data_IF_649443815944
#
_entry.id   IF_649443815944
#
_cell.length_a   1.000
_cell.length_b   1.000
_cell.length_c   1.000
_cell.angle_alpha   90.00
_cell.angle_beta   90.00
_cell.angle_gamma   90.00
#
_symmetry.space_group_name_H-M   'P 1'
#
loop_
_entity.id
_entity.type
_entity.pdbx_description
1 polymer ?
#
# COMPACT_ATOMS: atom_id res chain seq x y z
N UNK A 1 66.98 -10.74 -36.73
CA UNK A 1 67.04 -9.88 -37.66
C UNK A 1 65.28 -9.19 -37.31
N UNK A 2 65.65 -7.54 -36.84
CA UNK A 2 64.12 -7.38 -36.17
C UNK A 2 63.78 -6.32 -37.07
N UNK A 3 62.34 -5.99 -37.64
CA UNK A 3 61.97 -5.55 -38.65
C UNK A 3 61.25 -4.33 -38.09
N UNK A 4 62.42 -2.72 -38.14
CA UNK A 4 62.07 -1.94 -37.15
C UNK A 4 60.94 -0.91 -38.63
N UNK A 5 59.29 -1.00 -38.21
CA UNK A 5 58.26 -0.42 -38.79
C UNK A 5 58.28 0.94 -38.46
N UNK A 6 58.61 1.97 -39.30
CA UNK A 6 58.63 3.16 -39.23
C UNK A 6 57.46 3.60 -39.37
N UNK A 7 56.61 4.58 -38.55
CA UNK A 7 55.17 5.48 -38.66
C UNK A 7 55.50 6.44 -39.55
N UNK A 8 54.05 6.39 -40.40
CA UNK A 8 54.01 7.58 -41.38
C UNK A 8 53.48 8.84 -40.65
N UNK A 9 54.26 10.10 -41.15
CA UNK A 9 54.08 11.30 -40.71
C UNK A 9 52.10 11.79 -40.92
N UNK A 10 51.77 12.24 -39.76
CA UNK A 10 50.51 12.63 -39.65
C UNK A 10 50.26 14.09 -40.31
N UNK A 11 49.91 14.06 -41.22
CA UNK A 11 49.01 15.17 -42.45
C UNK A 11 48.37 16.18 -41.43
N UNK A 12 48.58 17.73 -41.45
CA UNK A 12 47.92 17.88 -40.71
C UNK A 12 46.73 18.60 -42.20
N UNK A 13 45.43 17.81 -41.58
CA UNK A 13 44.12 17.51 -42.60
C UNK A 13 43.02 19.49 -42.22
N UNK A 14 43.54 20.32 -43.12
CA UNK A 14 41.91 20.49 -43.47
C UNK A 14 41.18 20.60 -41.64
N UNK A 15 41.74 22.09 -41.17
CA UNK A 15 40.48 22.88 -40.32
C UNK A 15 39.66 23.88 -40.97
N UNK A 16 39.36 23.59 -42.28
CA UNK A 16 37.91 23.62 -42.71
C UNK A 16 36.90 23.26 -43.00
N UNK A 17 36.73 21.80 -42.20
CA UNK A 17 35.73 20.72 -42.44
C UNK A 17 34.29 21.34 -41.45
N UNK A 18 33.79 22.89 -42.19
CA UNK A 18 32.70 23.44 -42.10
C UNK A 18 31.60 22.08 -41.47
N UNK A 19 31.32 22.09 -40.10
CA UNK A 19 30.56 21.22 -39.27
C UNK A 19 28.78 21.16 -40.30
N UNK A 20 28.10 20.23 -40.44
CA UNK A 20 27.18 20.77 -41.04
C UNK A 20 26.14 21.55 -40.11
N UNK A 21 25.46 22.42 -40.18
CA UNK A 21 24.19 23.29 -39.26
C UNK A 21 23.41 22.28 -38.75
N UNK A 22 23.65 21.45 -37.55
CA UNK A 22 22.82 20.79 -36.57
C UNK A 22 21.12 21.53 -36.80
N UNK A 23 20.67 20.86 -37.37
CA UNK A 23 19.17 21.43 -37.63
C UNK A 23 18.43 20.89 -36.19
N UNK A 24 18.47 22.05 -35.74
CA UNK A 24 18.04 21.42 -33.80
C UNK A 24 16.39 21.54 -34.38
N UNK A 25 15.73 20.44 -34.07
CA UNK A 25 13.88 20.29 -34.14
C UNK A 25 13.69 21.32 -33.55
N UNK A 26 12.64 22.44 -33.51
CA UNK A 26 12.24 23.20 -32.90
C UNK A 26 11.06 22.18 -31.97
N UNK A 27 11.27 23.17 -30.74
CA UNK A 27 11.12 22.36 -29.42
C UNK A 27 9.63 22.50 -29.79
N UNK A 28 8.89 21.44 -29.95
CA UNK A 28 7.45 20.86 -29.86
C UNK A 28 6.93 21.72 -28.43
N UNK A 29 6.43 22.49 -28.54
CA UNK A 29 5.29 22.85 -27.46
C UNK A 29 4.58 21.92 -26.92
N UNK A 30 4.78 21.28 -25.91
CA UNK A 30 4.55 19.72 -25.47
C UNK A 30 3.79 20.47 -24.33
N UNK A 31 2.46 20.70 -24.21
CA UNK A 31 1.66 21.39 -22.95
C UNK A 31 1.14 19.75 -22.39
N UNK A 32 1.99 20.22 -21.33
CA UNK A 32 1.75 18.90 -20.08
C UNK A 32 0.81 18.45 -19.97
N UNK A 33 0.21 17.33 -20.49
CA UNK A 33 -1.40 17.04 -20.42
C UNK A 33 -1.56 16.12 -19.28
N UNK A 34 -2.20 16.54 -18.22
CA UNK A 34 -2.28 15.70 -16.53
C UNK A 34 -2.58 14.61 -17.01
N UNK A 35 -2.78 13.93 -17.72
CA UNK A 35 -3.02 12.29 -18.25
C UNK A 35 -1.90 11.76 -18.67
N UNK A 36 -0.91 12.48 -18.96
CA UNK A 36 0.69 11.60 -19.30
C UNK A 36 1.20 11.70 -17.83
N UNK A 37 1.05 12.10 -16.80
CA UNK A 37 1.60 12.15 -15.45
C UNK A 37 0.71 10.49 -15.14
N UNK A 38 -0.77 11.00 -15.42
CA UNK A 38 -2.00 9.66 -14.49
C UNK A 38 -1.18 8.07 -15.54
N UNK A 39 -0.90 8.26 -16.37
CA UNK A 39 -0.35 7.14 -17.45
C UNK A 39 0.95 6.54 -17.04
N UNK A 40 1.49 7.62 -16.59
CA UNK A 40 2.80 6.99 -15.95
C UNK A 40 2.87 5.89 -14.84
N UNK A 41 2.25 7.23 -13.92
CA UNK A 41 1.61 6.63 -12.61
C UNK A 41 1.22 5.43 -12.44
N UNK A 42 0.44 5.06 -13.63
CA UNK A 42 -0.17 4.07 -13.88
C UNK A 42 0.93 2.30 -14.46
N UNK A 43 1.86 3.31 -14.58
CA UNK A 43 2.68 2.12 -15.35
C UNK A 43 4.04 1.90 -14.58
N UNK A 44 3.86 2.60 -13.53
CA UNK A 44 5.26 2.62 -12.65
C UNK A 44 4.46 1.69 -11.64
N UNK A 45 3.28 1.92 -11.25
CA UNK A 45 2.36 0.91 -10.27
C UNK A 45 2.34 -0.47 -10.73
N UNK A 46 1.77 -0.36 -11.77
CA UNK A 46 1.54 -2.11 -12.92
C UNK A 46 3.06 -2.70 -12.64
N UNK A 47 4.45 -2.30 -12.91
CA UNK A 47 5.49 -2.44 -12.93
C UNK A 47 6.25 -3.18 -11.62
N UNK A 48 5.37 -2.17 -10.36
CA UNK A 48 5.56 -2.54 -9.44
C UNK A 48 4.75 -4.09 -8.19
N UNK A 49 4.26 -4.41 -9.12
CA UNK A 49 3.17 -5.03 -8.92
C UNK A 49 3.87 -6.83 -9.30
N UNK A 50 4.70 -6.80 -10.10
CA UNK A 50 5.48 -7.35 -10.87
C UNK A 50 6.30 -8.64 -9.94
N UNK A 51 6.96 -7.76 -8.81
CA UNK A 51 7.51 -8.84 -7.75
C UNK A 51 6.67 -9.29 -6.48
N UNK A 52 5.94 -10.50 -6.66
CA UNK A 52 5.11 -10.94 -6.13
C UNK A 52 5.43 -11.64 -4.64
N UNK A 53 6.86 -11.76 -4.19
CA UNK A 53 7.12 -11.69 -2.99
C UNK A 53 7.60 -10.53 -1.92
N UNK A 54 7.59 -9.48 -2.69
CA UNK A 54 7.90 -7.97 -2.26
C UNK A 54 6.41 -7.37 -1.63
N UNK A 55 5.70 -7.40 -2.19
CA UNK A 55 4.41 -6.56 -2.00
C UNK A 55 3.43 -7.68 -0.76
N UNK A 56 3.48 -8.85 -0.52
CA UNK A 56 2.90 -9.97 0.00
C UNK A 56 3.16 -9.14 1.96
N UNK A 57 4.06 -8.89 2.32
CA UNK A 57 4.00 -8.46 3.51
C UNK A 57 3.36 -7.13 4.13
N UNK A 58 3.50 -6.45 3.67
CA UNK A 58 2.89 -5.60 3.96
C UNK A 58 1.00 -5.92 3.39
N UNK A 59 0.62 -5.98 2.71
CA UNK A 59 -0.63 -6.49 2.24
C UNK A 59 -1.39 -7.19 3.22
N UNK A 60 -0.52 -8.44 4.08
CA UNK A 60 -1.03 -9.73 4.96
C UNK A 60 -1.35 -8.76 5.69
N UNK A 61 -0.25 -7.61 6.57
CA UNK A 61 -0.23 -6.92 7.68
C UNK A 61 -1.62 -6.61 8.06
N UNK A 62 -1.44 -5.44 6.96
CA UNK A 62 -3.06 -4.74 6.91
C UNK A 62 -4.31 -5.44 6.59
N UNK A 63 -4.44 -6.90 5.64
CA UNK A 63 -5.42 -7.98 5.88
C UNK A 63 -5.76 -8.44 7.45
N UNK A 64 -4.71 -8.57 8.33
CA UNK A 64 -4.81 -9.16 9.49
C UNK A 64 -5.64 -8.19 10.33
N UNK A 65 -4.99 -6.97 10.56
CA UNK A 65 -5.30 -5.44 11.06
C UNK A 65 -6.94 -5.50 10.73
N UNK A 66 -7.01 -5.30 9.68
CA UNK A 66 -8.87 -5.33 8.94
C UNK A 66 -9.95 -6.62 9.74
N UNK A 67 -9.25 -7.35 9.33
CA UNK A 67 -10.07 -8.80 10.10
C UNK A 67 -10.16 -8.34 11.19
N UNK A 68 -9.26 -8.35 12.29
CA UNK A 68 -9.25 -8.06 13.80
C UNK A 68 -10.11 -7.10 14.10
N UNK A 69 -10.03 -6.04 14.00
CA UNK A 69 -10.74 -4.68 13.83
C UNK A 69 -12.02 -4.95 13.59
N UNK A 70 -12.73 -5.35 12.66
CA UNK A 70 -13.96 -6.04 11.91
C UNK A 70 -14.32 -7.44 13.28
N UNK A 71 -13.96 -7.91 13.27
CA UNK A 71 -14.08 -9.31 13.85
C UNK A 71 -14.53 -8.76 16.03
N UNK A 72 -13.58 -8.12 15.93
CA UNK A 72 -13.87 -8.01 17.80
C UNK A 72 -14.64 -6.17 17.41
N UNK A 73 -14.69 -5.65 16.69
CA UNK A 73 -15.84 -4.61 16.48
C UNK A 73 -17.37 -5.29 16.36
N UNK A 74 -17.66 -6.41 14.87
CA UNK A 74 -18.54 -7.00 15.48
C UNK A 74 -18.84 -7.86 16.50
N UNK A 75 -18.15 -8.51 17.33
CA UNK A 75 -18.50 -9.13 18.56
C UNK A 75 -18.96 -8.08 19.59
N UNK A 76 -18.28 -6.83 19.62
CA UNK A 76 -18.74 -5.76 20.20
C UNK A 76 -19.93 -5.17 20.33
N UNK A 77 -20.62 -4.91 19.09
CA UNK A 77 -21.71 -4.61 18.48
C UNK A 77 -22.83 -5.34 18.89
N UNK A 78 -22.26 -6.94 18.60
CA UNK A 78 -23.36 -7.68 19.14
C UNK A 78 -23.79 -7.77 20.26
N UNK A 79 -22.51 -8.09 21.54
CA UNK A 79 -22.59 -7.82 23.07
C UNK A 79 -23.38 -6.75 23.53
N UNK A 80 -23.59 -5.31 22.46
CA UNK A 80 -24.59 -4.36 22.89
C UNK A 80 -25.96 -4.80 22.87
N UNK A 81 -26.42 -5.58 21.74
CA UNK A 81 -27.67 -6.01 21.59
C UNK A 81 -28.38 -6.95 21.78
N UNK A 82 -27.36 -7.69 22.96
CA UNK A 82 -27.88 -8.90 24.01
C UNK A 82 -28.87 -8.23 24.66
N UNK A 83 -30.70 -8.38 24.82
CA UNK A 83 -30.98 -8.09 25.53
C UNK A 83 -31.00 -9.09 27.00
N UNK A 84 -31.11 -8.53 28.57
CA UNK A 84 -30.70 -9.67 29.68
C UNK A 84 -30.22 -8.50 31.04
N UNK A 85 -30.70 -8.88 31.79
CA UNK A 85 -30.16 -8.41 33.12
C UNK A 85 -28.51 -7.74 33.25
N UNK A 86 -27.54 -8.78 32.66
CA UNK A 86 -26.65 -8.56 32.56
C UNK A 86 -25.85 -7.40 31.27
N UNK A 87 -26.80 -7.34 30.75
CA UNK A 87 -26.32 -6.30 29.57
C UNK A 87 -25.28 -4.86 29.62
N UNK A 88 -25.43 -4.58 31.06
CA UNK A 88 -24.71 -3.39 31.44
C UNK A 88 -23.01 -3.85 31.52
N UNK A 89 -22.85 -5.29 32.49
CA UNK A 89 -22.14 -5.73 32.06
C UNK A 89 -20.87 -6.15 30.78
N UNK A 90 -22.39 -6.73 30.20
CA UNK A 90 -21.53 -6.80 28.79
C UNK A 90 -21.54 -5.80 28.06
N UNK A 91 -21.45 -4.65 27.78
CA UNK A 91 -21.51 -3.23 27.62
C UNK A 91 -20.01 -3.05 27.53
N UNK A 92 -19.90 -3.17 29.07
CA UNK A 92 -18.34 -2.46 29.83
C UNK A 92 -17.47 -3.56 29.62
N UNK A 93 -17.30 -4.76 29.41
CA UNK A 93 -16.30 -5.38 29.17
C UNK A 93 -16.34 -5.78 27.40
N UNK A 94 -16.68 -5.33 26.37
CA UNK A 94 -17.17 -5.34 25.45
C UNK A 94 -16.00 -4.11 24.85
N UNK A 95 -16.40 -3.10 25.59
CA UNK A 95 -15.99 -1.40 25.73
C UNK A 95 -14.64 -1.55 25.80
N UNK A 96 -14.26 -2.37 27.02
CA UNK A 96 -12.93 -2.18 27.44
C UNK A 96 -12.09 -3.42 26.23
N UNK A 97 -12.71 -4.14 26.09
CA UNK A 97 -11.81 -5.06 25.20
C UNK A 97 -11.28 -4.37 23.93
N UNK A 98 -11.96 -3.43 23.10
CA UNK A 98 -12.27 -2.80 22.24
C UNK A 98 -10.97 -1.29 22.58
N UNK A 99 -11.14 -1.11 23.50
CA UNK A 99 -10.13 -0.39 23.73
C UNK A 99 -8.88 -0.57 24.40
N UNK A 100 -8.76 -1.50 24.87
CA UNK A 100 -7.10 -2.85 24.83
C UNK A 100 -6.75 -3.09 23.16
N UNK A 101 -7.82 -2.85 22.60
CA UNK A 101 -7.34 -3.23 21.20
C UNK A 101 -6.49 -2.50 20.57
N UNK A 102 -6.78 -0.83 20.62
CA UNK A 102 -6.33 0.10 19.89
C UNK A 102 -4.63 0.11 19.84
N UNK A 103 -4.28 -0.23 21.43
CA UNK A 103 -2.70 -0.20 21.81
C UNK A 103 -2.01 -1.39 20.18
N UNK A 104 -2.28 -2.59 20.40
CA UNK A 104 -1.76 -3.54 19.86
C UNK A 104 -2.53 -3.25 18.02
N UNK A 105 -3.05 -2.29 17.72
CA UNK A 105 -3.48 -2.40 16.43
C UNK A 105 -2.40 -1.09 15.73
N UNK A 106 -2.11 -0.53 16.88
CA UNK A 106 -1.07 0.93 16.54
C UNK A 106 -0.11 0.81 16.11
N UNK A 107 0.60 -0.75 17.05
CA UNK A 107 1.64 -1.16 17.34
C UNK A 107 2.07 -2.05 15.50
N UNK A 108 0.93 -2.89 15.23
CA UNK A 108 1.11 -3.03 14.23
C UNK A 108 0.77 -2.60 12.69
N UNK A 109 0.33 -1.35 13.03
CA UNK A 109 0.16 -0.60 11.61
C UNK A 109 1.40 0.40 11.25
N UNK A 110 1.82 0.83 12.53
CA UNK A 110 3.17 1.53 12.51
C UNK A 110 4.29 0.53 11.84
N UNK A 111 3.89 -0.59 12.71
CA UNK A 111 5.00 -1.24 11.72
C UNK A 111 4.79 -1.67 10.38
N UNK A 112 3.46 -2.15 9.70
CA UNK A 112 3.45 -2.65 8.57
C UNK A 112 4.13 -1.28 7.51
N UNK A 113 3.38 -0.26 8.26
CA UNK A 113 4.09 1.20 7.40
C UNK A 113 5.61 1.33 7.28
N UNK A 114 5.59 1.17 8.62
CA UNK A 114 7.65 1.10 8.38
C UNK A 114 8.21 0.01 7.70
N UNK A 115 7.67 -0.85 7.61
CA UNK A 115 7.83 -1.81 6.30
C UNK A 115 7.66 -1.55 4.99
N UNK A 116 6.53 -0.70 4.71
CA UNK A 116 6.54 -0.16 3.39
C UNK A 116 7.11 0.77 3.03
N UNK A 117 7.52 1.57 3.89
CA UNK A 117 8.58 2.76 3.71
C UNK A 117 9.91 2.10 3.62
N UNK A 118 10.55 1.20 4.09
CA UNK A 118 11.91 0.62 4.29
C UNK A 118 12.19 0.04 2.80
N UNK A 119 11.35 -0.78 2.30
CA UNK A 119 11.41 -1.45 0.92
C UNK A 119 11.74 -0.40 -0.03
N UNK A 120 11.12 0.56 -0.24
CA UNK A 120 11.01 1.72 -0.62
C UNK A 120 12.13 2.81 -1.03
N UNK A 121 12.64 2.84 0.22
CA UNK A 121 14.25 3.66 0.21
C UNK A 121 15.38 3.02 -0.07
N UNK A 122 15.21 1.34 -0.30
CA UNK A 122 16.21 0.91 -1.13
C UNK A 122 16.42 1.18 -2.87
N UNK A 123 14.58 1.50 -3.25
CA UNK A 123 14.41 1.46 -4.82
C UNK A 123 14.88 3.05 -5.04
N UNK A 124 14.67 3.92 -4.20
CA UNK A 124 15.10 5.04 -4.35
C UNK A 124 16.08 5.56 -4.00
N UNK A 125 17.30 4.96 -3.57
CA UNK A 125 18.35 5.48 -3.66
C UNK A 125 18.90 5.18 -5.37
N UNK A 126 18.46 4.11 -5.60
CA UNK A 126 18.87 3.92 -7.25
C UNK A 126 18.28 5.83 -8.49
N UNK A 127 17.65 5.66 -8.24
CA UNK A 127 16.81 6.60 -8.25
C UNK A 127 17.16 8.07 -8.14
N UNK A 128 17.59 8.53 -7.05
CA UNK A 128 18.27 9.58 -6.55
C UNK A 128 19.42 9.79 -7.25
N UNK A 129 20.57 8.50 -7.70
CA UNK A 129 21.55 8.68 -8.60
C UNK A 129 21.33 9.35 -9.58
N UNK A 130 20.27 9.46 -10.43
CA UNK A 130 19.80 9.98 -11.46
C UNK A 130 19.17 10.78 -11.78
N UNK A 131 18.85 11.95 -10.39
CA UNK A 131 18.67 12.98 -10.02
C UNK A 131 17.60 13.46 -10.06
N UNK A 132 16.02 12.23 -9.52
CA UNK A 132 14.65 12.56 -9.63
C UNK A 132 14.32 13.14 -8.35
N UNK A 133 13.27 13.94 -8.57
CA UNK A 133 12.78 14.94 -7.97
C UNK A 133 12.09 14.24 -6.58
N UNK A 134 12.48 14.62 -5.41
CA UNK A 134 11.97 14.26 -4.10
C UNK A 134 10.26 14.36 -3.81
N UNK A 135 9.47 15.37 -4.50
CA UNK A 135 8.50 15.20 -4.42
C UNK A 135 7.65 14.46 -5.21
N UNK A 136 7.50 13.84 -6.25
CA UNK A 136 7.48 12.74 -7.33
C UNK A 136 7.27 11.49 -6.37
N UNK A 137 8.64 11.46 -5.61
CA UNK A 137 8.98 10.32 -4.33
C UNK A 137 8.10 10.02 -3.86
N UNK A 138 7.40 11.07 -3.39
CA UNK A 138 6.70 11.21 -1.94
C UNK A 138 5.12 10.93 -2.01
N UNK A 139 4.44 11.35 -3.28
CA UNK A 139 3.27 11.25 -4.05
C UNK A 139 3.90 9.53 -4.80
N UNK A 140 3.12 8.88 -5.46
CA UNK A 140 3.94 7.53 -5.61
C UNK A 140 3.87 6.66 -3.79
N UNK A 141 4.91 7.25 -3.23
CA UNK A 141 5.15 6.99 -1.93
C UNK A 141 3.38 6.39 -1.15
N UNK A 142 3.02 7.39 -0.88
CA UNK A 142 1.40 7.56 -0.16
C UNK A 142 0.61 6.74 -1.28
N UNK A 143 0.45 6.66 -2.68
CA UNK A 143 -0.08 6.14 -3.37
C UNK A 143 -0.01 4.26 -3.41
N UNK A 144 1.22 4.06 -3.28
CA UNK A 144 1.58 2.87 -3.26
C UNK A 144 1.17 1.86 -1.67
N UNK A 145 1.33 2.54 -0.55
CA UNK A 145 0.93 2.66 0.70
C UNK A 145 -0.36 2.46 0.57
N UNK A 146 -0.89 3.51 0.20
CA UNK A 146 -2.29 3.28 0.13
C UNK A 146 -3.32 2.04 -0.56
N UNK A 147 -2.97 2.11 -1.60
CA UNK A 147 -3.20 0.41 -2.22
C UNK A 147 -2.90 -0.61 -1.77
N UNK A 148 -1.32 -0.61 -1.41
CA UNK A 148 -1.68 -1.70 -0.45
C UNK A 148 -2.31 -2.12 0.85
N UNK A 149 -2.93 -1.31 1.44
CA UNK A 149 -3.82 -1.09 2.54
C UNK A 149 -5.12 -1.27 2.02
N UNK A 150 -5.42 -0.66 0.74
CA UNK A 150 -6.52 -1.10 0.66
C UNK A 150 -6.98 -2.41 -0.55
N UNK A 151 -5.82 -2.97 -0.76
CA UNK A 151 -5.78 -4.23 -0.96
C UNK A 151 -5.77 -5.47 0.62
N UNK A 152 -5.01 -5.46 1.11
CA UNK A 152 -5.31 -5.57 2.43
C UNK A 152 -6.62 -5.65 3.22
N UNK A 153 -7.58 -4.69 3.13
CA UNK A 153 -8.48 -4.03 3.73
C UNK A 153 -9.43 -5.34 2.79
N UNK A 154 -9.59 -5.01 1.76
CA UNK A 154 -10.57 -5.90 1.06
C UNK A 154 -10.03 -7.40 1.43
N UNK A 155 -9.07 -7.75 1.54
CA UNK A 155 -8.49 -9.05 1.94
C UNK A 155 -9.29 -9.16 3.30
N UNK A 156 -9.35 -8.35 4.59
CA UNK A 156 -9.66 -8.18 5.67
C UNK A 156 -10.61 -8.70 5.82
N UNK A 157 -11.94 -7.98 4.83
CA UNK A 157 -13.32 -8.27 4.92
C UNK A 157 -13.83 -9.52 4.66
N UNK A 158 -12.51 -10.19 3.28
CA UNK A 158 -12.92 -11.58 2.99
C UNK A 158 -12.74 -12.08 4.50
N UNK A 159 -11.79 -12.15 5.00
CA UNK A 159 -11.18 -12.94 6.27
C UNK A 159 -12.50 -12.92 7.21
N UNK A 160 -13.09 -11.60 7.67
CA UNK A 160 -13.97 -11.63 8.19
C UNK A 160 -15.35 -12.08 8.20
N UNK A 161 -15.53 -12.60 7.06
CA UNK A 161 -16.75 -12.63 6.56
C UNK A 161 -16.71 -14.63 6.02
N UNK A 162 -15.03 -14.79 6.28
CA UNK A 162 -15.00 -16.37 6.63
C UNK A 162 -14.58 -16.65 7.91
N UNK A 163 -14.73 -15.84 8.95
CA UNK A 163 -14.82 -15.79 10.73
C UNK A 163 -16.21 -16.26 10.62
N UNK A 164 -17.16 -15.07 10.29
CA UNK A 164 -18.35 -15.16 10.59
C UNK A 164 -18.99 -16.16 11.20
N UNK A 165 -19.13 -17.55 10.00
CA UNK A 165 -19.95 -18.59 10.31
C UNK A 165 -19.05 -19.18 11.12
N UNK A 166 -17.85 -19.65 12.16
CA UNK A 166 -17.29 -20.18 12.66
C UNK A 166 -17.63 -19.12 14.17
N UNK A 167 -17.48 -17.92 14.27
CA UNK A 167 -17.71 -17.10 14.99
C UNK A 167 -19.37 -17.42 15.53
N UNK A 168 -20.15 -17.24 14.95
CA UNK A 168 -21.85 -17.92 14.69
C UNK A 168 -22.04 -18.67 15.40
N UNK A 169 -21.30 -19.92 15.47
CA UNK A 169 -21.14 -21.39 16.18
C UNK A 169 -21.11 -20.92 17.64
N UNK A 170 -20.83 -20.16 18.56
CA UNK A 170 -20.29 -19.75 19.68
C UNK A 170 -21.60 -19.43 20.40
N UNK A 171 -22.10 -20.10 21.50
CA UNK A 171 -22.97 -19.81 22.27
C UNK A 171 -23.16 -18.84 23.32
N UNK A 172 -23.69 -17.86 23.32
CA UNK A 172 -24.10 -17.05 24.45
C UNK A 172 -25.27 -17.38 24.97
N UNK A 173 -25.54 -16.84 26.51
CA UNK A 173 -26.76 -17.07 27.18
C UNK A 173 -27.55 -18.42 26.94
N UNK A 174 -27.47 -19.24 26.28
CA UNK A 174 -28.14 -20.40 25.99
C UNK A 174 -28.69 -20.51 24.67
N UNK A 175 -28.34 -19.77 23.96
CA UNK A 175 -28.18 -19.89 22.21
C UNK A 175 -27.17 -19.66 21.57
N UNK A 176 -27.45 -19.68 20.62
CA UNK A 176 -26.51 -19.44 18.87
C UNK A 176 -26.52 -18.15 18.87
N UNK A 177 -25.42 -17.22 18.86
CA UNK A 177 -25.20 -16.11 18.62
C UNK A 177 -25.85 -15.38 17.05
N UNK A 178 -25.57 -16.61 15.98
CA UNK A 178 -25.98 -16.21 14.75
C UNK A 178 -25.09 -15.46 13.93
N UNK A 179 -25.13 -15.61 12.96
CA UNK A 179 -23.94 -14.84 12.35
C UNK A 179 -24.36 -13.44 11.32
N UNK A 180 -25.89 -13.47 11.34
CA UNK A 180 -26.69 -11.91 11.59
C UNK A 180 -26.39 -11.14 12.48
N UNK A 181 -26.02 -11.74 13.88
CA UNK A 181 -25.78 -10.46 15.01
C UNK A 181 -24.57 -9.73 15.22
N UNK A 182 -23.74 -10.69 14.08
CA UNK A 182 -21.80 -9.97 13.89
C UNK A 182 -21.73 -9.05 12.49
N UNK A 183 -23.16 -9.52 11.94
CA UNK A 183 -22.36 -8.90 10.85
C UNK A 183 -22.90 -7.53 10.77
N UNK A 184 -21.94 -6.58 10.51
CA UNK A 184 -21.59 -5.68 10.31
C UNK A 184 -22.54 -4.58 9.48
N UNK A 185 -23.69 -3.10 9.90
CA UNK A 185 -23.56 -2.28 8.66
C UNK A 185 -22.70 -2.11 7.96
N UNK A 186 -22.87 -1.70 6.34
CA UNK A 186 -21.59 -1.04 5.42
C UNK A 186 -21.06 0.02 6.05
N UNK A 187 -21.64 0.97 6.75
CA UNK A 187 -21.41 2.08 7.46
C UNK A 187 -19.89 1.76 8.27
N UNK A 188 -20.06 1.27 9.10
CA UNK A 188 -18.63 1.02 10.08
C UNK A 188 -17.39 0.14 9.28
N UNK A 189 -17.81 -0.51 8.29
CA UNK A 189 -17.53 -1.60 7.42
C UNK A 189 -16.26 -0.73 6.39
N UNK A 190 -16.98 0.62 5.83
CA UNK A 190 -16.45 1.31 5.09
C UNK A 190 -15.50 2.34 5.90
N UNK A 191 -15.81 2.45 7.05
CA UNK A 191 -15.11 3.74 8.18
C UNK A 191 -13.28 2.61 8.53
N UNK A 192 -13.57 1.51 8.64
CA UNK A 192 -12.43 1.03 8.80
C UNK A 192 -11.36 0.66 7.42
N UNK A 193 -11.86 0.85 6.23
CA UNK A 193 -10.76 1.13 4.76
C UNK A 193 -10.57 2.11 5.18
N UNK A 194 -11.36 3.62 5.09
CA UNK A 194 -11.17 4.26 5.41
C UNK A 194 -9.98 4.86 6.45
N UNK A 195 -9.86 4.22 7.18
CA UNK A 195 -9.25 4.92 8.24
C UNK A 195 -7.97 4.46 8.15
N UNK A 196 -7.86 2.86 7.47
CA UNK A 196 -6.38 1.92 6.64
C UNK A 196 -6.12 2.54 5.57
N UNK A 197 -6.46 3.52 5.10
CA UNK A 197 -6.00 3.87 3.67
C UNK A 197 -5.81 5.43 3.79
N UNK A 198 -6.24 6.55 4.49
CA UNK A 198 -6.27 7.83 4.37
C UNK A 198 -5.12 7.90 6.18
#
# INVERSE_FOLDING_TARGET
MVIMTMTPPIEPGTADQRIPSLTVPEPLGATPGRLTTAAILSMTLRASAADHSTWRLPVVAFAVIATIILDVTGGAVMMWHLPGDNSGFYKLTSTIAVILLVLPLMTLAASAARLSARRRDDRLSSLRLVGASSHLLRVVALTEAGLQALVGSILGITGYVLCLPLLGQLSFNGGKVGADSILLRPIPVAGVILTLVL
#
